data_IF_196158059548
#
_entry.id   IF_196158059548
#
_cell.length_a   1.000
_cell.length_b   1.000
_cell.length_c   1.000
_cell.angle_alpha   90.00
_cell.angle_beta   90.00
_cell.angle_gamma   90.00
#
_symmetry.space_group_name_H-M   'P 1'
#
loop_
_entity.id
_entity.type
_entity.pdbx_description
1 polymer ?
#
# COMPACT_ATOMS: atom_id res chain seq x y z
N UNK A 1 -1.57 3.04 -9.24
CA UNK A 1 0.06 3.08 -9.22
C UNK A 1 0.47 1.44 -8.74
N UNK A 2 0.44 1.93 -7.57
CA UNK A 2 0.85 0.42 -6.48
C UNK A 2 0.45 -0.85 -6.89
N UNK A 3 -1.27 -0.77 -6.99
CA UNK A 3 -2.11 -2.05 -7.63
C UNK A 3 -1.33 -2.89 -9.52
N UNK A 4 -1.17 -1.50 -10.37
CA UNK A 4 -0.45 -1.85 -11.46
C UNK A 4 0.92 -2.06 -11.26
N UNK A 5 1.65 -1.82 -10.09
CA UNK A 5 3.08 -1.90 -9.97
C UNK A 5 3.18 -3.54 -10.11
N UNK A 6 2.31 -3.81 -9.16
CA UNK A 6 3.07 -5.32 -8.35
C UNK A 6 2.17 -6.30 -9.20
N UNK A 7 1.14 -5.97 -9.92
CA UNK A 7 0.15 -6.74 -10.68
C UNK A 7 1.00 -6.93 -11.87
N UNK A 8 1.17 -6.20 -12.74
CA UNK A 8 2.06 -6.00 -14.51
C UNK A 8 3.69 -5.66 -14.61
N UNK A 9 4.03 -4.84 -13.84
CA UNK A 9 5.20 -4.32 -13.97
C UNK A 9 6.24 -5.78 -13.35
N UNK A 10 6.19 -6.32 -12.03
CA UNK A 10 6.88 -6.93 -10.94
C UNK A 10 6.85 -8.21 -11.87
N UNK A 11 5.51 -8.88 -12.63
CA UNK A 11 5.60 -10.13 -13.14
C UNK A 11 6.68 -10.10 -14.72
N UNK A 12 6.41 -8.38 -15.30
CA UNK A 12 6.72 -8.49 -16.37
C UNK A 12 8.54 -8.63 -16.22
N UNK A 13 9.32 -7.80 -15.31
CA UNK A 13 10.62 -7.60 -15.06
C UNK A 13 10.89 -9.07 -14.29
N UNK A 14 10.19 -10.10 -13.83
CA UNK A 14 10.04 -11.04 -13.00
C UNK A 14 10.90 -12.24 -14.37
N UNK A 15 10.26 -12.05 -15.25
CA UNK A 15 10.27 -12.78 -17.01
C UNK A 15 11.74 -12.65 -17.40
N UNK A 16 12.47 -11.52 -16.68
CA UNK A 16 13.60 -11.40 -17.26
C UNK A 16 15.13 -12.09 -17.03
N UNK A 17 15.80 -12.45 -17.80
CA UNK A 17 16.56 -13.38 -17.50
C UNK A 17 17.55 -12.96 -16.55
N UNK A 18 18.06 -13.94 -15.49
CA UNK A 18 18.86 -13.03 -14.61
C UNK A 18 18.49 -12.26 -13.53
N UNK A 19 17.11 -12.12 -13.68
CA UNK A 19 16.64 -12.05 -12.46
C UNK A 19 16.27 -12.60 -11.38
N UNK A 20 17.03 -12.16 -10.46
CA UNK A 20 16.64 -13.36 -8.95
C UNK A 20 15.76 -12.50 -8.14
N UNK A 21 15.86 -11.49 -7.51
CA UNK A 21 14.66 -11.08 -6.71
C UNK A 21 14.56 -9.62 -7.26
N UNK A 22 13.33 -9.22 -6.91
CA UNK A 22 12.35 -7.94 -7.60
C UNK A 22 11.99 -7.15 -6.42
N UNK A 23 12.49 -5.53 -5.69
CA UNK A 23 11.47 -5.46 -4.36
C UNK A 23 11.11 -3.89 -4.65
N UNK A 24 10.08 -3.83 -4.30
CA UNK A 24 9.02 -2.66 -4.54
C UNK A 24 9.18 -1.93 -3.23
N UNK A 25 9.17 -0.76 -3.61
CA UNK A 25 9.10 0.38 -2.40
C UNK A 25 8.26 1.86 -2.66
N UNK A 26 7.68 2.48 -1.78
CA UNK A 26 6.29 3.42 -2.11
C UNK A 26 5.44 2.86 -2.21
N UNK A 27 5.14 1.62 -2.30
CA UNK A 27 3.74 0.84 -2.67
C UNK A 27 3.16 1.80 -1.63
N UNK A 28 2.15 2.09 -1.38
CA UNK A 28 0.47 2.69 -0.97
C UNK A 28 -0.30 1.74 -0.91
N UNK A 29 -0.69 0.64 -0.34
CA UNK A 29 -1.53 -0.48 0.24
C UNK A 29 -2.52 0.46 0.29
N UNK A 30 -4.16 0.56 -0.37
CA UNK A 30 -5.22 1.29 0.25
C UNK A 30 -5.75 0.42 1.08
N UNK A 31 -5.94 1.31 2.45
CA UNK A 31 -6.51 0.43 3.67
C UNK A 31 -7.80 1.43 3.88
N UNK A 32 -8.77 0.93 5.07
CA UNK A 32 -9.49 1.98 5.32
C UNK A 32 -9.18 2.01 6.69
N UNK A 33 -9.08 3.45 7.08
CA UNK A 33 -8.65 4.05 8.62
C UNK A 33 -10.26 4.42 9.15
N UNK A 34 -9.87 4.24 10.30
CA UNK A 34 -10.72 4.29 11.41
C UNK A 34 -10.53 4.84 12.06
N UNK A 35 -10.77 6.42 12.52
CA UNK A 35 -10.84 7.34 13.35
C UNK A 35 -11.36 7.05 14.76
N UNK A 36 -11.44 6.66 15.61
CA UNK A 36 -12.44 6.31 16.59
C UNK A 36 -12.33 7.58 17.74
N UNK A 37 -13.31 7.87 18.17
CA UNK A 37 -13.25 9.34 19.17
C UNK A 37 -13.62 9.03 20.22
N UNK A 38 -12.68 9.25 21.39
CA UNK A 38 -12.61 8.73 22.86
C UNK A 38 -13.84 9.57 23.48
N UNK A 39 -14.16 10.50 22.94
CA UNK A 39 -15.43 11.50 23.82
C UNK A 39 -16.60 10.19 23.54
N UNK A 40 -16.73 10.50 22.11
CA UNK A 40 -18.08 9.57 21.90
C UNK A 40 -17.96 8.34 21.95
N UNK A 41 -16.94 7.51 21.99
CA UNK A 41 -17.03 6.00 23.10
C UNK A 41 -17.62 6.57 24.10
N UNK A 42 -16.87 6.89 25.37
CA UNK A 42 -17.54 7.42 26.44
C UNK A 42 -18.76 8.26 26.69
N UNK A 43 -19.49 8.53 25.71
CA UNK A 43 -20.66 8.53 25.71
C UNK A 43 -21.76 7.67 25.15
N UNK A 44 -20.97 6.69 24.94
CA UNK A 44 -21.71 5.50 24.09
C UNK A 44 -21.62 4.39 25.25
N UNK A 45 -21.02 4.96 26.45
CA UNK A 45 -20.18 3.59 27.25
C UNK A 45 -19.86 2.20 26.15
N UNK A 46 -18.51 2.84 25.97
CA UNK A 46 -18.10 1.96 24.46
C UNK A 46 -16.42 1.72 25.19
N UNK A 47 -16.19 0.63 24.94
CA UNK A 47 -14.19 0.68 24.77
C UNK A 47 -14.31 0.65 23.36
N UNK A 48 -12.73 0.60 23.16
CA UNK A 48 -11.54 0.08 22.79
C UNK A 48 -11.95 -1.61 21.45
N UNK A 49 -12.30 -1.89 22.84
CA UNK A 49 -12.15 -3.59 22.05
C UNK A 49 -13.14 -3.94 21.83
N UNK A 50 -14.46 -3.31 22.13
CA UNK A 50 -15.69 -3.83 21.74
C UNK A 50 -15.93 -3.52 20.12
N UNK A 51 -15.82 -2.09 20.10
CA UNK A 51 -15.18 -1.49 18.60
C UNK A 51 -14.22 -2.78 17.65
N UNK A 52 -13.41 -3.19 18.25
CA UNK A 52 -12.16 -4.16 17.80
C UNK A 52 -12.85 -5.63 17.65
N UNK A 53 -13.57 -5.89 18.62
CA UNK A 53 -14.04 -7.09 18.41
C UNK A 53 -15.66 -7.40 17.60
N UNK A 54 -15.84 -6.10 17.25
CA UNK A 54 -16.75 -5.53 16.13
C UNK A 54 -16.75 -5.86 15.27
N UNK A 55 -15.38 -5.19 14.56
CA UNK A 55 -14.84 -5.20 13.74
C UNK A 55 -14.37 -6.72 13.17
N UNK A 56 -13.63 -7.86 14.43
CA UNK A 56 -13.14 -8.59 13.97
C UNK A 56 -14.27 -9.84 13.61
N UNK A 57 -15.17 -9.72 14.07
CA UNK A 57 -16.64 -10.49 13.64
C UNK A 57 -17.19 -10.38 12.67
N UNK A 58 -17.48 -9.35 11.97
CA UNK A 58 -17.49 -9.21 10.53
C UNK A 58 -16.48 -9.70 9.14
N UNK A 59 -15.27 -10.95 9.73
CA UNK A 59 -14.67 -11.28 9.09
C UNK A 59 -13.73 -10.30 8.16
N UNK A 60 -13.75 -9.11 9.09
CA UNK A 60 -12.46 -8.05 8.40
C UNK A 60 -11.54 -8.55 8.79
N UNK A 61 -10.70 -8.62 8.04
CA UNK A 61 -9.00 -9.25 8.42
C UNK A 61 -8.28 -7.97 8.89
N UNK A 62 -7.76 -7.93 10.09
CA UNK A 62 -7.01 -7.37 11.01
C UNK A 62 -5.63 -7.20 10.74
N UNK A 63 -4.77 -6.53 10.30
CA UNK A 63 -3.16 -6.92 10.51
C UNK A 63 -3.19 -6.58 11.58
N UNK A 64 -2.24 -7.58 12.52
CA UNK A 64 -1.51 -7.48 13.90
C UNK A 64 -1.09 -5.74 13.90
N UNK A 65 -1.52 -4.89 14.22
CA UNK A 65 -0.34 -3.46 14.49
C UNK A 65 -0.26 -2.94 15.75
N UNK A 66 0.80 -2.50 15.97
CA UNK A 66 1.01 -1.81 17.26
C UNK A 66 0.00 -1.02 17.95
N UNK A 67 -0.48 -0.77 18.91
CA UNK A 67 -1.03 0.35 19.63
C UNK A 67 -0.24 1.47 19.88
N UNK A 68 -0.04 2.20 19.01
CA UNK A 68 0.56 3.36 19.87
C UNK A 68 -0.04 4.55 20.22
N UNK A 69 -0.10 4.67 21.33
CA UNK A 69 -0.94 5.46 22.21
C UNK A 69 -0.84 7.33 22.37
N UNK A 70 -2.21 7.56 21.58
CA UNK A 70 -2.24 9.22 21.56
C UNK A 70 -3.17 9.47 21.44
N UNK A 71 -3.47 8.68 19.96
CA UNK A 71 -4.74 8.35 19.48
C UNK A 71 -4.82 7.18 18.31
N UNK A 72 -5.66 6.46 19.09
CA UNK A 72 -5.80 4.76 18.58
C UNK A 72 -6.12 4.69 16.82
N UNK A 73 -5.27 4.46 16.27
CA UNK A 73 -5.16 4.33 14.30
C UNK A 73 -5.53 3.06 14.68
N UNK A 74 -6.54 2.41 14.09
CA UNK A 74 -7.11 0.98 13.64
C UNK A 74 -7.03 1.46 12.43
N UNK A 75 -5.79 0.14 11.61
CA UNK A 75 -5.65 0.16 10.32
C UNK A 75 -6.06 -1.29 9.96
N UNK A 76 -7.40 -1.00 9.07
CA UNK A 76 -7.82 -2.23 8.27
C UNK A 76 -7.57 -2.69 7.02
N UNK A 77 -6.88 -4.20 6.59
CA UNK A 77 -6.48 -3.86 5.59
C UNK A 77 -7.49 -4.73 4.59
N UNK A 78 -7.77 -4.51 3.88
CA UNK A 78 -9.28 -4.63 2.62
C UNK A 78 -8.51 -5.62 2.07
N UNK A 79 -8.86 -6.68 2.73
CA UNK A 79 -8.99 -8.05 1.51
C UNK A 79 -10.39 -7.81 0.93
N UNK A 80 -10.29 -7.73 -0.43
CA UNK A 80 -10.93 -7.42 -1.35
C UNK A 80 -12.57 -6.89 -1.43
N UNK A 81 -13.00 -7.43 -0.03
CA UNK A 81 -14.46 -7.40 0.32
C UNK A 81 -15.00 -6.17 1.00
N UNK A 82 -14.93 -5.33 1.00
CA UNK A 82 -15.26 -4.09 1.16
C UNK A 82 -15.10 -3.07 0.13
N UNK A 83 -15.67 -3.24 -1.24
CA UNK A 83 -15.82 -1.82 -1.60
C UNK A 83 -16.55 -0.53 -1.81
N UNK A 84 -17.19 -1.23 -0.54
CA UNK A 84 -18.24 0.21 -0.39
C UNK A 84 -17.87 0.59 1.28
N UNK A 85 -16.94 1.88 1.57
CA UNK A 85 -17.26 2.53 2.81
C UNK A 85 -18.60 2.48 3.34
N UNK A 86 -19.67 3.09 2.73
CA UNK A 86 -20.39 2.97 3.55
C UNK A 86 -21.37 2.14 3.99
N UNK A 87 -21.41 0.84 4.01
CA UNK A 87 -21.46 -0.51 4.59
C UNK A 87 -20.13 -0.47 5.68
N UNK A 88 -19.77 -0.32 6.15
CA UNK A 88 -19.05 -0.06 7.16
C UNK A 88 -19.07 1.13 8.17
N UNK A 89 -19.33 1.96 7.68
CA UNK A 89 -20.24 3.26 8.87
C UNK A 89 -21.69 2.90 9.15
N UNK A 90 -22.55 1.78 8.50
CA UNK A 90 -23.40 1.63 9.34
C UNK A 90 -23.14 0.09 9.80
N UNK A 91 -22.21 -0.20 10.12
CA UNK A 91 -21.23 -1.28 11.34
C UNK A 91 -22.18 -1.48 12.10
N UNK A 92 -22.81 -1.94 12.99
CA UNK A 92 -23.75 -2.03 14.37
C UNK A 92 -22.68 -2.42 15.42
N UNK A 93 -22.18 -1.37 16.17
CA UNK A 93 -21.26 -1.96 17.27
C UNK A 93 -22.08 -2.29 18.41
N UNK A 94 -23.03 -1.73 18.91
CA UNK A 94 -23.77 -1.93 20.33
C UNK A 94 -25.03 -2.00 19.82
N UNK A 95 -25.87 -2.57 20.84
CA UNK A 95 -27.50 -2.04 20.82
C UNK A 95 -27.52 -1.70 21.93
N UNK A 96 -27.84 -0.45 22.18
CA UNK A 96 -28.38 -0.02 23.79
C UNK A 96 -30.00 0.09 23.98
N UNK A 97 -30.46 -0.19 24.68
CA UNK A 97 -32.32 -0.27 24.92
C UNK A 97 -32.34 -0.36 23.25
N UNK A 98 -33.58 0.90 22.82
CA UNK A 98 -34.28 0.58 21.90
C UNK A 98 -32.74 1.31 20.50
N UNK A 99 -31.87 1.82 20.98
CA UNK A 99 -31.26 2.16 20.38
C UNK A 99 -29.72 1.44 18.74
N UNK A 100 -29.65 1.68 18.15
CA UNK A 100 -28.39 0.80 17.85
C UNK A 100 -27.11 1.95 17.42
N UNK A 101 -25.67 1.95 18.20
CA UNK A 101 -24.75 2.42 17.68
C UNK A 101 -24.02 1.59 16.85
N UNK A 102 -24.11 2.96 15.81
CA UNK A 102 -22.95 2.31 14.70
C UNK A 102 -21.90 3.00 14.47
N UNK A 103 -20.80 2.59 13.62
CA UNK A 103 -19.60 2.78 13.61
C UNK A 103 -19.54 4.33 13.21
N UNK A 104 -20.27 4.54 12.49
CA UNK A 104 -20.05 5.98 11.88
C UNK A 104 -20.59 6.99 13.04
N UNK A 105 -20.99 6.75 14.17
CA UNK A 105 -21.67 7.25 15.32
C UNK A 105 -20.26 7.67 16.37
N UNK A 106 -19.48 6.80 16.09
CA UNK A 106 -17.96 6.87 17.36
C UNK A 106 -16.88 7.04 16.45
N UNK A 107 -16.75 6.93 15.13
CA UNK A 107 -15.67 7.10 14.44
C UNK A 107 -15.72 7.62 12.61
N UNK A 108 -14.79 9.02 12.49
CA UNK A 108 -14.89 8.93 11.23
C UNK A 108 -13.94 7.86 10.30
N UNK A 109 -14.50 7.56 9.38
CA UNK A 109 -13.80 6.25 8.02
C UNK A 109 -13.28 7.16 6.75
N UNK A 110 -12.26 6.37 6.33
CA UNK A 110 -11.66 7.12 5.24
C UNK A 110 -10.48 6.23 4.77
N UNK A 111 -10.55 6.28 3.15
CA UNK A 111 -9.43 5.75 2.44
C UNK A 111 -8.01 6.33 2.77
N UNK A 112 -7.18 5.21 3.14
CA UNK A 112 -6.01 6.07 3.42
C UNK A 112 -4.85 4.85 3.17
N UNK A 113 -3.53 5.58 3.12
CA UNK A 113 -2.58 4.16 3.23
C UNK A 113 -2.06 3.17 4.06
N UNK A 114 -2.26 2.27 4.30
CA UNK A 114 -1.76 1.23 5.48
C UNK A 114 -0.80 1.78 6.27
N UNK A 115 0.30 2.63 5.53
CA UNK A 115 1.53 3.60 6.15
C UNK A 115 1.48 4.44 5.76
N UNK A 116 1.79 5.82 6.66
CA UNK A 116 2.44 6.91 5.67
C UNK A 116 4.26 6.95 6.29
N UNK A 117 4.83 5.92 6.96
CA UNK A 117 6.41 5.91 7.14
C UNK A 117 6.93 5.24 5.99
N UNK A 118 6.05 4.67 5.38
CA UNK A 118 6.39 3.97 3.66
C UNK A 118 6.68 5.31 2.32
N UNK A 119 7.52 6.34 2.63
CA UNK A 119 7.21 7.46 2.15
C UNK A 119 8.75 6.83 0.67
N UNK A 120 8.38 6.68 -0.31
CA UNK A 120 9.40 6.63 -1.77
C UNK A 120 9.13 8.45 -1.97
N UNK A 121 10.33 8.77 -2.40
CA UNK A 121 10.09 10.03 -2.75
C UNK A 121 11.26 10.23 -3.77
N UNK A 122 10.66 10.23 -5.34
CA UNK A 122 11.70 10.43 -5.96
C UNK A 122 11.58 12.05 -6.85
N UNK A 123 12.78 12.35 -7.01
CA UNK A 123 13.09 13.90 -7.67
C UNK A 123 13.30 13.34 -9.08
N UNK A 124 12.85 13.77 -9.93
CA UNK A 124 13.07 14.10 -11.48
C UNK A 124 13.76 15.26 -11.73
N UNK A 125 14.56 15.52 -12.92
CA UNK A 125 14.71 16.51 -13.39
C UNK A 125 13.56 17.71 -13.71
N UNK A 126 12.19 17.11 -14.38
CA UNK A 126 10.99 17.49 -14.43
C UNK A 126 10.11 17.75 -13.75
N UNK A 127 10.32 16.88 -12.67
CA UNK A 127 8.80 17.12 -11.69
C UNK A 127 8.92 16.99 -9.92
N UNK A 128 8.72 17.90 -9.50
CA UNK A 128 9.34 17.98 -7.64
C UNK A 128 7.28 17.05 -6.79
N UNK A 129 7.87 16.40 -6.16
CA UNK A 129 6.87 15.52 -5.44
C UNK A 129 5.66 14.80 -6.39
N UNK A 130 6.26 14.09 -7.34
CA UNK A 130 5.62 12.69 -7.85
C UNK A 130 5.06 11.58 -6.58
N UNK A 131 3.76 11.44 -6.87
CA UNK A 131 3.87 9.70 -6.26
C UNK A 131 4.05 8.76 -7.07
N UNK A 132 5.55 7.99 -6.30
CA UNK A 132 6.38 7.55 -6.89
C UNK A 132 6.10 5.70 -6.69
N UNK A 133 6.10 5.21 -7.21
CA UNK A 133 6.85 3.98 -6.77
C UNK A 133 8.46 3.10 -7.36
N UNK A 134 8.74 2.45 -6.30
CA UNK A 134 10.33 2.16 -6.62
C UNK A 134 10.37 0.69 -7.22
N UNK A 135 11.03 0.38 -8.08
CA UNK A 135 11.34 -1.47 -8.80
C UNK A 135 12.62 -1.13 -8.36
N UNK A 136 13.41 -2.31 -7.59
CA UNK A 136 14.66 -2.63 -6.98
C UNK A 136 14.61 -4.03 -7.90
N UNK A 137 15.44 -4.28 -8.93
CA UNK A 137 15.86 -5.31 -9.67
C UNK A 137 17.12 -6.03 -9.44
N UNK A 138 17.19 -6.92 -9.08
CA UNK A 138 18.80 -8.13 -8.34
C UNK A 138 18.80 -9.17 -9.19
N UNK A 139 19.97 -9.28 -9.55
CA UNK A 139 20.93 -10.13 -10.44
C UNK A 139 20.55 -11.29 -9.64
N UNK A 140 20.28 -12.61 -10.07
CA UNK A 140 20.73 -14.22 -9.26
C UNK A 140 22.21 -13.95 -9.15
N UNK A 141 22.73 -14.69 -7.76
CA UNK A 141 24.07 -15.45 -7.41
C UNK A 141 24.61 -15.76 -8.77
N UNK A 142 26.36 -14.95 -8.57
CA UNK A 142 26.69 -15.45 -10.22
C UNK A 142 26.24 -15.03 -11.42
N UNK A 143 25.25 -14.36 -11.59
CA UNK A 143 25.10 -13.65 -12.82
C UNK A 143 25.46 -12.24 -13.03
N UNK A 144 25.74 -11.90 -14.20
CA UNK A 144 26.72 -10.62 -14.86
C UNK A 144 25.43 -9.43 -14.69
N UNK A 145 26.05 -8.83 -13.44
CA UNK A 145 25.08 -7.17 -13.81
C UNK A 145 24.84 -6.55 -15.19
N UNK A 146 25.85 -6.71 -15.94
CA UNK A 146 26.07 -5.61 -17.32
C UNK A 146 24.66 -6.41 -18.13
N UNK A 147 24.73 -8.02 -18.30
CA UNK A 147 24.07 -8.54 -18.96
C UNK A 147 22.36 -8.25 -18.03
N UNK A 148 22.18 -8.36 -17.09
CA UNK A 148 20.91 -8.06 -16.53
C UNK A 148 20.82 -6.76 -16.63
N UNK A 149 21.50 -5.50 -16.70
CA UNK A 149 20.61 -4.43 -16.85
C UNK A 149 20.79 -4.52 -18.65
N UNK A 150 21.30 -4.85 -19.27
CA UNK A 150 21.01 -4.84 -20.95
C UNK A 150 19.75 -5.13 -21.26
N UNK A 151 18.98 -6.96 -20.36
CA UNK A 151 18.10 -7.40 -20.37
C UNK A 151 17.07 -6.83 -19.94
N UNK A 152 17.36 -6.08 -18.93
CA UNK A 152 16.01 -5.27 -18.01
C UNK A 152 15.79 -4.04 -19.24
N UNK A 153 16.89 -2.97 -19.71
CA UNK A 153 16.17 -1.81 -20.58
C UNK A 153 15.98 -2.34 -21.73
N UNK A 154 16.47 -3.76 -22.46
CA UNK A 154 15.20 -4.35 -23.61
C UNK A 154 14.30 -4.62 -23.23
N UNK A 155 13.74 -4.90 -21.82
CA UNK A 155 12.56 -5.48 -21.71
C UNK A 155 11.46 -4.24 -21.01
N UNK A 156 11.99 -3.01 -21.05
CA UNK A 156 11.63 -1.85 -20.35
C UNK A 156 11.37 -1.02 -21.49
N UNK A 157 11.94 -1.17 -22.67
CA UNK A 157 11.34 -0.17 -24.26
C UNK A 157 10.06 -1.12 -24.03
N UNK A 158 10.05 -2.53 -24.64
CA UNK A 158 8.74 -2.96 -24.64
C UNK A 158 7.48 -2.72 -23.64
N UNK A 159 7.79 -2.68 -22.10
CA UNK A 159 6.44 -2.17 -21.04
C UNK A 159 6.57 -0.77 -21.57
N UNK A 160 7.42 0.07 -21.65
CA UNK A 160 6.88 1.92 -22.26
C UNK A 160 6.18 2.08 -23.22
N UNK A 161 5.63 1.19 -23.86
CA UNK A 161 4.76 1.10 -25.12
C UNK A 161 3.49 0.29 -24.92
N UNK A 162 3.35 -0.22 -23.88
CA UNK A 162 2.21 -0.70 -23.30
C UNK A 162 1.80 0.11 -22.00
N UNK A 163 2.61 0.89 -21.66
CA UNK A 163 2.20 1.68 -20.57
C UNK A 163 0.89 2.85 -20.41
N UNK A 164 0.31 2.94 -19.87
CA UNK A 164 -0.93 3.67 -19.79
C UNK A 164 0.16 5.06 -19.93
N UNK A 165 -1.45 5.96 -20.60
CA UNK A 165 -0.64 7.58 -21.12
C UNK A 165 -0.15 8.53 -19.64
N UNK A 166 -0.71 8.05 -18.72
CA UNK A 166 -0.49 8.66 -17.40
C UNK A 166 0.53 8.23 -16.46
N UNK A 167 1.06 6.99 -16.76
CA UNK A 167 2.24 6.50 -16.91
C UNK A 167 3.72 6.57 -16.84
N UNK A 168 4.79 7.18 -16.29
CA UNK A 168 6.18 7.12 -16.73
C UNK A 168 6.73 6.62 -15.66
N UNK A 169 7.98 5.23 -16.71
CA UNK A 169 9.20 4.70 -15.78
C UNK A 169 10.46 5.77 -16.41
N UNK A 170 11.15 5.69 -15.51
CA UNK A 170 12.24 5.77 -15.47
C UNK A 170 13.60 4.88 -14.90
N UNK A 171 14.68 4.62 -15.28
CA UNK A 171 15.89 4.61 -14.47
C UNK A 171 16.56 5.61 -13.79
N UNK A 172 16.54 5.21 -12.49
CA UNK A 172 16.71 6.14 -11.29
C UNK A 172 18.39 5.87 -11.19
N UNK A 173 18.33 4.40 -10.97
CA UNK A 173 20.40 4.09 -10.76
C UNK A 173 19.89 3.06 -11.28
N UNK A 174 21.78 2.86 -12.01
CA UNK A 174 21.80 1.48 -12.34
C UNK A 174 23.58 1.08 -12.16
N UNK A 175 23.84 0.35 -11.51
CA UNK A 175 25.34 -0.46 -11.43
C UNK A 175 25.93 -0.29 -12.01
N UNK A 176 25.77 -1.29 -13.30
CA UNK A 176 26.24 -1.76 -14.13
C UNK A 176 27.31 -0.64 -14.91
N UNK A 177 26.48 0.85 -15.11
CA UNK A 177 27.04 1.77 -15.61
C UNK A 177 28.49 2.15 -14.91
N UNK A 178 28.60 1.60 -13.53
CA UNK A 178 30.03 2.20 -12.59
C UNK A 178 30.80 0.80 -13.35
N UNK A 179 30.42 -0.14 -13.95
CA UNK A 179 31.00 -1.67 -13.68
C UNK A 179 32.20 -1.69 -14.80
N UNK A 180 31.29 -1.08 -16.22
CA UNK A 180 31.67 -1.07 -17.29
C UNK A 180 32.98 -0.19 -17.50
N UNK A 181 33.25 0.67 -16.95
CA UNK A 181 34.24 2.17 -16.97
C UNK A 181 35.11 1.79 -16.04
N UNK A 182 35.45 0.40 -15.70
CA UNK A 182 36.86 0.10 -14.94
C UNK A 182 37.79 -1.00 -15.67
#
# INVERSE_FOLDING_TARGET
LGDYTERYLVDQFSSVKNVGRIRTGGLRDLSVRVWVDPIKLAANNLTIQEVESSLRNENISLPAGTLESNNIDLTLNLDKSYDDINKLKELPIKKIKNSIVRLSDIADIEFGPVSEKNLFKAQSKNALNLKTVGIGIYAKSGASTVELSKDVRKKLIDIRRNLPDDLNIEVAFDRATYVGTA
#
